data_IF_774389843363
#
_entry.id   IF_774389843363
#
_cell.length_a   1.000
_cell.length_b   1.000
_cell.length_c   1.000
_cell.angle_alpha   90.00
_cell.angle_beta   90.00
_cell.angle_gamma   90.00
#
_symmetry.space_group_name_H-M   'P 1'
#
loop_
_entity.id
_entity.type
_entity.pdbx_description
1 polymer ?
#
# COMPACT_ATOMS: atom_id res chain seq x y z
N UNK A 1 -24.74 23.91 -2.14
CA UNK A 1 -23.77 24.33 -3.15
C UNK A 1 -22.71 22.81 -3.71
N UNK A 2 -23.71 22.38 -4.68
CA UNK A 2 -22.56 21.62 -5.50
C UNK A 2 -21.78 22.29 -6.24
N UNK A 3 -20.39 22.24 -5.95
CA UNK A 3 -19.46 22.39 -7.09
C UNK A 3 -19.27 21.56 -8.08
N UNK A 4 -19.05 21.45 -9.44
CA UNK A 4 -19.05 20.54 -10.12
C UNK A 4 -17.73 20.02 -10.63
N UNK A 5 -17.21 18.79 -9.69
CA UNK A 5 -15.73 18.90 -9.79
C UNK A 5 -15.52 18.78 -11.51
N UNK A 6 -14.84 19.65 -11.88
CA UNK A 6 -14.11 19.46 -12.91
C UNK A 6 -13.28 18.21 -12.76
N UNK A 7 -14.01 17.28 -13.77
CA UNK A 7 -13.27 16.04 -14.61
C UNK A 7 -11.86 16.13 -15.18
N UNK A 8 -11.37 16.70 -15.13
CA UNK A 8 -9.68 16.72 -15.12
C UNK A 8 -9.07 15.89 -14.14
N UNK A 9 -8.49 14.98 -14.49
CA UNK A 9 -7.41 13.81 -14.29
C UNK A 9 -5.94 14.66 -13.64
N UNK A 10 -5.95 15.65 -12.78
CA UNK A 10 -4.72 15.89 -12.71
C UNK A 10 -3.22 15.33 -11.95
N UNK A 11 -2.46 15.14 -12.93
CA UNK A 11 -1.51 14.20 -12.77
C UNK A 11 -0.94 14.84 -11.18
N UNK A 12 0.38 13.97 -10.54
CA UNK A 12 0.83 14.83 -9.15
C UNK A 12 1.82 15.68 -10.11
N UNK A 13 2.22 16.62 -8.93
CA UNK A 13 3.71 17.55 -9.75
C UNK A 13 4.12 17.58 -8.28
N UNK A 14 5.55 17.49 -8.60
CA UNK A 14 6.66 18.00 -7.66
C UNK A 14 7.22 19.80 -8.27
N UNK A 15 6.93 20.10 -6.96
CA UNK A 15 7.80 21.17 -6.59
C UNK A 15 9.51 21.22 -6.28
N UNK A 16 10.24 21.66 -6.62
CA UNK A 16 11.55 22.01 -6.33
C UNK A 16 12.74 23.09 -6.92
N UNK A 17 13.10 24.01 -5.56
CA UNK A 17 13.74 25.31 -6.09
C UNK A 17 13.33 26.05 -7.56
N UNK A 18 11.78 26.30 -6.82
CA UNK A 18 10.71 26.86 -8.44
C UNK A 18 10.87 26.24 -9.64
N UNK A 19 11.18 25.51 -9.71
CA UNK A 19 10.96 24.35 -11.23
C UNK A 19 9.59 23.32 -10.49
N UNK A 20 8.70 23.30 -11.83
CA UNK A 20 8.01 22.17 -11.50
C UNK A 20 8.14 21.23 -12.54
N UNK A 21 7.46 20.00 -11.56
CA UNK A 21 7.64 18.27 -13.15
C UNK A 21 6.62 17.47 -12.73
N UNK A 22 6.10 17.91 -13.06
CA UNK A 22 4.70 16.56 -13.44
C UNK A 22 5.05 15.11 -13.48
N UNK A 23 5.10 14.29 -12.65
CA UNK A 23 4.92 12.60 -13.07
C UNK A 23 3.93 12.08 -14.30
N UNK A 24 4.87 11.34 -15.01
CA UNK A 24 4.59 11.14 -16.27
C UNK A 24 3.54 9.65 -16.02
N UNK A 25 2.29 9.88 -16.88
CA UNK A 25 1.70 8.91 -16.79
C UNK A 25 1.68 7.56 -16.71
N UNK A 26 3.33 7.44 -17.36
CA UNK A 26 4.02 6.13 -17.16
C UNK A 26 4.86 6.03 -16.06
N UNK A 27 4.79 6.54 -15.42
CA UNK A 27 5.34 6.36 -14.11
C UNK A 27 4.72 6.56 -12.81
N UNK A 28 3.13 5.86 -13.04
CA UNK A 28 1.93 5.76 -12.46
C UNK A 28 1.97 4.29 -12.13
N UNK A 29 1.94 3.78 -11.10
CA UNK A 29 1.78 2.39 -11.10
C UNK A 29 -0.13 2.28 -10.31
N UNK A 30 -0.61 1.46 -11.08
CA UNK A 30 -2.26 1.55 -10.79
C UNK A 30 -2.33 -0.32 -10.67
N UNK A 31 -3.40 -0.31 -9.50
CA UNK A 31 -3.51 -1.85 -9.05
C UNK A 31 -5.11 -1.80 -9.94
N UNK A 32 -5.47 -2.59 -10.79
CA UNK A 32 -6.32 -3.23 -11.30
C UNK A 32 -7.87 -3.54 -10.44
N UNK A 33 -7.64 -4.30 -9.88
CA UNK A 33 -8.52 -4.30 -8.43
C UNK A 33 -9.38 -2.57 -7.76
N UNK A 34 -8.92 -2.12 -7.97
CA UNK A 34 -9.27 -0.87 -7.31
C UNK A 34 -10.38 0.01 -8.52
N UNK A 35 -11.68 -0.17 -7.66
CA UNK A 35 -12.42 0.41 -8.59
C UNK A 35 -13.00 2.04 -8.57
N UNK A 36 -12.69 2.68 -7.86
CA UNK A 36 -12.19 4.41 -7.27
C UNK A 36 -10.85 4.74 -7.40
N UNK A 37 -10.64 5.75 -7.85
CA UNK A 37 -9.50 6.36 -7.61
C UNK A 37 -9.91 7.78 -7.25
N UNK A 38 -9.40 7.96 -6.00
CA UNK A 38 -9.69 9.75 -5.52
C UNK A 38 -7.80 10.57 -5.16
N UNK A 39 -7.37 9.76 -5.51
CA UNK A 39 -6.00 9.97 -4.54
C UNK A 39 -4.58 9.37 -5.20
N UNK A 40 -3.24 9.85 -4.90
CA UNK A 40 -1.82 9.15 -5.27
C UNK A 40 -0.83 8.94 -4.14
N UNK A 41 -0.66 7.84 -3.80
CA UNK A 41 0.98 7.96 -2.82
C UNK A 41 1.57 8.30 -3.33
N UNK A 42 2.93 9.39 -2.92
CA UNK A 42 3.44 9.89 -3.95
C UNK A 42 5.17 9.63 -2.89
N UNK A 43 5.57 9.28 -4.00
CA UNK A 43 7.06 8.42 -2.89
C UNK A 43 8.57 8.79 -3.39
N UNK A 44 9.10 9.74 -2.09
CA UNK A 44 10.61 10.55 -2.77
C UNK A 44 11.43 9.92 -2.37
N UNK A 45 12.95 9.37 -3.05
CA UNK A 45 13.62 9.76 -1.96
C UNK A 45 14.48 10.67 -2.34
N UNK A 46 15.45 10.64 -1.05
CA UNK A 46 16.64 12.10 -0.66
C UNK A 46 17.78 11.60 -0.54
N UNK A 47 18.52 11.75 -0.50
CA UNK A 47 19.92 11.86 -0.15
C UNK A 47 20.45 12.50 0.89
N UNK A 48 20.30 12.21 2.27
CA UNK A 48 21.16 13.51 2.97
C UNK A 48 22.18 13.92 3.25
N UNK A 49 23.01 12.91 2.57
CA UNK A 49 24.80 13.37 2.17
C UNK A 49 24.61 14.44 1.06
N UNK A 50 24.13 14.08 -0.09
CA UNK A 50 24.76 14.92 -1.33
C UNK A 50 23.48 15.88 -1.41
N UNK A 51 22.45 16.18 -0.79
CA UNK A 51 21.19 16.72 -0.87
C UNK A 51 20.26 16.29 -2.47
N UNK A 52 20.27 15.55 -2.88
CA UNK A 52 20.09 14.82 -4.29
C UNK A 52 18.80 14.19 -3.75
N UNK A 53 17.87 14.51 -4.47
CA UNK A 53 16.25 13.76 -4.92
C UNK A 53 16.66 12.76 -5.76
N UNK A 54 16.02 11.26 -5.74
CA UNK A 54 15.59 10.40 -6.46
C UNK A 54 14.66 10.62 -7.39
N UNK A 55 14.22 9.17 -8.56
CA UNK A 55 12.92 9.47 -8.71
C UNK A 55 11.72 9.25 -7.79
N UNK A 56 10.45 10.53 -8.67
CA UNK A 56 9.11 10.40 -7.79
C UNK A 56 8.40 9.36 -8.38
N UNK A 57 8.11 8.22 -7.79
CA UNK A 57 7.28 7.05 -8.02
C UNK A 57 5.86 7.58 -7.43
N UNK A 58 4.67 7.48 -8.45
CA UNK A 58 3.24 7.47 -7.76
C UNK A 58 2.92 6.12 -7.68
N UNK A 59 2.00 6.20 -7.16
CA UNK A 59 1.19 4.85 -6.59
C UNK A 59 -0.60 5.39 -6.46
N UNK A 60 -1.20 4.73 -7.35
CA UNK A 60 -3.17 5.05 -7.76
C UNK A 60 -3.46 4.59 -6.31
N UNK A 61 -3.92 5.10 -5.22
CA UNK A 61 -4.62 4.96 -4.15
C UNK A 61 -4.35 5.62 -2.95
N UNK A 62 -4.62 5.24 -1.84
CA UNK A 62 -4.14 5.94 -0.44
C UNK A 62 -3.67 4.84 0.61
N UNK A 63 -2.74 5.23 0.94
CA UNK A 63 -2.05 4.01 2.12
C UNK A 63 -2.84 3.99 3.38
N UNK A 64 -2.81 2.67 3.74
CA UNK A 64 -3.58 2.72 5.36
C UNK A 64 -1.81 2.75 5.97
N UNK A 65 -1.09 1.42 5.80
CA UNK A 65 -0.43 1.90 6.47
C UNK A 65 1.17 1.49 5.34
N UNK A 66 2.43 1.77 6.45
CA UNK A 66 3.93 2.07 5.45
C UNK A 66 4.61 1.82 6.25
N UNK A 67 5.34 0.86 5.96
CA UNK A 67 6.63 -0.11 6.70
C UNK A 67 7.99 -0.35 5.87
N UNK A 68 8.76 -0.17 6.43
CA UNK A 68 9.97 0.41 5.66
C UNK A 68 10.89 -0.98 6.43
N UNK A 69 11.49 -2.02 5.48
CA UNK A 69 12.52 -2.91 5.84
C UNK A 69 13.78 -2.39 5.92
N UNK A 70 14.70 -2.88 5.99
CA UNK A 70 16.26 -3.01 5.66
C UNK A 70 16.98 -3.06 4.12
N UNK A 71 15.50 -3.55 3.40
CA UNK A 71 15.73 -4.07 1.90
C UNK A 71 14.74 -3.27 1.28
N UNK A 72 13.26 -3.48 1.45
CA UNK A 72 12.24 -2.82 0.83
C UNK A 72 11.12 -1.65 1.60
N UNK A 73 10.37 -0.86 1.04
CA UNK A 73 9.02 -0.14 1.95
C UNK A 73 7.96 -1.11 1.13
N UNK A 74 7.08 -1.40 2.21
CA UNK A 74 6.04 -1.84 2.10
C UNK A 74 4.53 -0.66 2.07
N UNK A 75 3.60 -0.94 1.31
CA UNK A 75 2.79 0.27 1.38
C UNK A 75 1.27 -1.00 1.08
N UNK A 76 0.55 -0.75 2.14
CA UNK A 76 -0.59 -0.93 2.00
C UNK A 76 -1.79 -0.45 2.02
N UNK A 77 -3.03 -0.95 1.10
CA UNK A 77 -3.92 -0.63 0.89
C UNK A 77 -5.14 -1.70 1.15
N UNK A 78 -6.46 -0.92 1.71
CA UNK A 78 -7.11 -1.56 2.16
C UNK A 78 -8.36 -1.50 0.77
N UNK A 79 -9.00 -2.59 0.64
CA UNK A 79 -9.84 -2.81 -0.91
C UNK A 79 -10.69 -3.24 -0.38
N UNK A 80 -12.17 -2.61 -0.54
CA UNK A 80 -13.65 -3.48 0.02
C UNK A 80 -14.18 -3.56 -1.26
N UNK A 81 -14.29 -5.03 -1.08
CA UNK A 81 -15.16 -5.46 -2.21
C UNK A 81 -16.67 -4.60 -2.97
N UNK A 82 -16.51 -3.69 -2.48
CA UNK A 82 -18.40 -3.43 -2.78
C UNK A 82 -19.41 -3.80 -2.36
N UNK A 83 -19.47 -5.01 -1.50
CA UNK A 83 -20.62 -5.44 -0.92
C UNK A 83 -21.59 -4.56 -0.27
N UNK A 84 -22.67 -4.87 -0.27
CA UNK A 84 -23.60 -3.99 0.58
C UNK A 84 -23.99 -3.96 1.45
N UNK A 85 -23.81 -4.59 2.30
CA UNK A 85 -23.99 -5.27 3.62
C UNK A 85 -22.35 -5.35 4.56
N UNK A 86 -21.84 -5.11 5.64
CA UNK A 86 -20.51 -5.15 6.52
C UNK A 86 -20.67 -6.53 6.55
N UNK A 87 -21.73 -7.27 6.80
CA UNK A 87 -21.42 -8.62 7.26
C UNK A 87 -21.18 -9.76 6.16
N UNK A 88 -20.96 -9.44 5.15
CA UNK A 88 -20.49 -9.73 3.63
C UNK A 88 -19.84 -9.34 3.09
N UNK A 89 -19.29 -7.88 2.96
CA UNK A 89 -17.55 -7.27 3.18
C UNK A 89 -16.78 -8.08 3.27
N UNK A 90 -15.79 -8.56 2.32
CA UNK A 90 -14.85 -8.67 2.30
C UNK A 90 -13.71 -8.01 2.33
N UNK A 91 -13.20 -7.39 3.75
CA UNK A 91 -12.19 -6.49 3.63
C UNK A 91 -10.55 -6.82 3.19
N UNK A 92 -9.86 -6.68 2.23
CA UNK A 92 -9.01 -7.12 1.57
C UNK A 92 -7.75 -6.51 1.85
N UNK A 93 -6.87 -6.38 2.10
CA UNK A 93 -5.51 -5.74 2.16
C UNK A 93 -4.54 -5.99 1.14
N UNK A 94 -4.57 -5.11 -0.16
CA UNK A 94 -3.24 -4.65 -0.99
C UNK A 94 -1.59 -4.49 -0.36
N UNK A 95 -0.91 -4.92 -0.70
CA UNK A 95 0.07 -5.00 -0.63
C UNK A 95 1.40 -5.06 -1.58
N UNK A 96 2.63 -3.47 -1.68
CA UNK A 96 3.34 -3.35 -2.61
C UNK A 96 4.52 -3.23 -1.98
N UNK A 97 5.38 -4.07 -2.57
CA UNK A 97 6.61 -4.53 -2.44
C UNK A 97 7.65 -2.98 -3.22
N UNK A 98 8.23 -2.17 -2.87
CA UNK A 98 9.03 -1.22 -3.49
C UNK A 98 10.32 -1.11 -2.57
N UNK A 99 11.27 -1.80 -4.03
CA UNK A 99 12.54 -1.76 -3.37
C UNK A 99 13.17 -0.16 -3.71
N UNK A 100 14.34 -0.13 -2.37
CA UNK A 100 14.96 0.86 -2.29
C UNK A 100 16.49 0.79 -1.86
N UNK A 101 16.64 1.64 -3.61
CA UNK A 101 18.57 1.51 -3.70
C UNK A 101 19.06 2.95 -3.97
N UNK A 102 19.59 3.27 -2.87
CA UNK A 102 19.87 4.69 -2.65
C UNK A 102 19.25 5.70 -2.78
N UNK A 103 18.59 6.30 -3.78
CA UNK A 103 17.80 7.34 -4.31
C UNK A 103 16.65 6.52 -5.62
N UNK A 104 17.23 5.53 -5.73
CA UNK A 104 16.19 4.58 -7.28
C UNK A 104 15.26 3.68 -6.03
N UNK A 105 13.61 3.61 -6.77
CA UNK A 105 12.97 3.28 -6.42
C UNK A 105 12.01 2.43 -7.05
N UNK A 106 11.71 1.28 -6.92
CA UNK A 106 10.93 0.22 -7.96
C UNK A 106 9.76 -0.40 -7.50
N UNK A 107 8.53 -0.37 -7.98
CA UNK A 107 7.49 -1.45 -7.48
C UNK A 107 8.00 -2.93 -8.02
N UNK A 108 8.71 -3.83 -6.93
CA UNK A 108 9.21 -5.31 -7.19
C UNK A 108 7.70 -6.20 -7.65
N UNK A 109 6.57 -6.22 -6.61
CA UNK A 109 5.66 -6.92 -6.36
C UNK A 109 4.37 -6.25 -5.77
N UNK A 110 3.38 -7.06 -5.97
CA UNK A 110 1.82 -6.96 -5.67
C UNK A 110 1.40 -8.38 -4.90
N UNK A 111 0.64 -8.28 -4.12
CA UNK A 111 -0.07 -9.12 -3.41
C UNK A 111 -1.24 -8.53 -2.54
N UNK A 112 -2.24 -9.50 -1.87
CA UNK A 112 -2.71 -9.36 -1.11
C UNK A 112 -3.00 -10.58 -0.04
N UNK A 113 -3.85 -9.57 1.12
CA UNK A 113 -4.25 -10.71 2.82
C UNK A 113 -5.31 -10.29 2.90
N UNK A 114 -6.47 -11.30 3.41
CA UNK A 114 -7.47 -10.45 4.27
C UNK A 114 -7.46 -10.30 5.44
N UNK A 115 -8.31 -9.29 5.90
CA UNK A 115 -8.24 -8.71 7.07
C UNK A 115 -7.02 -7.11 6.84
N UNK A 116 -7.27 -6.17 7.36
CA UNK A 116 -6.67 -4.91 8.18
C UNK A 116 -5.36 -5.27 9.10
N UNK A 117 -4.10 -4.72 8.27
CA UNK A 117 -3.11 -4.59 9.35
C UNK A 117 -3.25 -3.38 10.92
N UNK A 118 -3.50 -3.31 11.93
CA UNK A 118 -3.46 -2.41 13.09
C UNK A 118 -2.58 -1.30 12.71
N UNK A 119 -1.07 -1.59 12.37
CA UNK A 119 -0.23 -0.47 12.45
C UNK A 119 0.93 -1.09 11.39
N UNK A 120 2.12 -0.10 11.05
CA UNK A 120 3.26 -0.42 10.96
C UNK A 120 4.19 -1.48 12.10
N UNK A 121 3.95 -2.24 13.43
CA UNK A 121 4.31 -2.65 14.21
C UNK A 121 3.84 -4.99 13.41
N UNK A 122 2.69 -4.32 12.51
CA UNK A 122 1.62 -5.93 12.36
C UNK A 122 2.81 -6.15 11.02
N UNK A 123 3.56 -5.35 10.80
CA UNK A 123 4.29 -5.62 9.42
C UNK A 123 6.23 -6.31 10.14
N UNK A 124 6.36 -7.27 9.43
CA UNK A 124 7.89 -7.16 9.46
C UNK A 124 8.61 -8.48 8.53
N UNK A 125 9.62 -7.73 8.07
CA UNK A 125 10.62 -8.91 6.94
C UNK A 125 11.54 -9.45 7.72
N UNK A 126 11.97 -10.79 7.29
CA UNK A 126 12.93 -11.48 8.01
C UNK A 126 12.89 -12.79 7.06
N UNK A 127 14.10 -12.93 6.72
CA UNK A 127 14.48 -14.48 5.83
C UNK A 127 13.93 -14.49 4.48
N UNK A 128 13.53 -13.25 3.81
CA UNK A 128 13.48 -13.10 2.23
C UNK A 128 12.15 -14.01 2.48
N UNK A 129 11.19 -13.43 3.63
CA UNK A 129 9.60 -13.05 3.97
C UNK A 129 9.10 -11.96 4.58
N UNK A 130 7.91 -11.72 4.43
CA UNK A 130 7.04 -10.48 5.02
C UNK A 130 6.03 -11.67 5.54
N UNK A 131 5.92 -11.30 7.30
CA UNK A 131 5.11 -11.39 7.79
C UNK A 131 4.34 -10.19 8.25
N UNK A 132 3.05 -10.22 8.08
CA UNK A 132 1.43 -9.55 8.54
C UNK A 132 0.51 -10.37 9.05
N UNK A 133 0.17 -9.32 10.44
CA UNK A 133 -0.49 -9.51 11.36
C UNK A 133 -1.92 -8.77 10.83
N UNK A 134 -3.06 -9.41 10.45
CA UNK A 134 -4.23 -8.82 9.85
C UNK A 134 -5.28 -8.96 11.05
N UNK A 135 -6.12 -8.09 11.06
CA UNK A 135 -7.71 -8.46 11.72
C UNK A 135 -8.89 -8.65 10.79
N UNK A 136 -9.44 -9.67 10.60
CA UNK A 136 -10.58 -9.78 9.78
C UNK A 136 -11.58 -10.09 10.34
N UNK A 137 -12.71 -9.72 9.62
CA UNK A 137 -14.04 -9.46 10.11
C UNK A 137 -14.65 -8.41 11.32
N UNK A 138 -15.77 -8.57 11.73
CA UNK A 138 -16.41 -7.14 12.43
C UNK A 138 -16.92 -7.71 13.65
N UNK A 139 -16.43 -6.74 14.60
CA UNK A 139 -17.33 -7.05 16.07
C UNK A 139 -17.12 -8.92 16.04
N UNK A 140 -18.12 -9.23 16.75
CA UNK A 140 -17.85 -10.72 17.01
C UNK A 140 -17.38 -11.98 16.34
N UNK A 141 -17.76 -11.60 15.26
CA UNK A 141 -17.04 -12.22 14.17
C UNK A 141 -15.58 -11.47 13.95
N UNK A 142 -14.92 -10.87 14.43
CA UNK A 142 -13.40 -10.48 14.28
C UNK A 142 -12.46 -11.52 14.26
N UNK A 143 -11.36 -12.08 13.62
CA UNK A 143 -10.79 -12.91 14.36
C UNK A 143 -9.39 -12.17 13.44
N UNK A 144 -8.25 -12.62 13.68
CA UNK A 144 -6.50 -12.43 13.97
C UNK A 144 -6.27 -13.37 13.08
N UNK A 145 -5.54 -12.47 12.09
CA UNK A 145 -4.53 -13.89 11.32
C UNK A 145 -3.63 -13.53 11.08
N UNK A 146 -2.19 -14.65 10.62
CA UNK A 146 -1.05 -13.86 10.56
C UNK A 146 -1.00 -14.78 9.22
N UNK A 147 -0.19 -13.95 8.10
CA UNK A 147 0.11 -14.52 6.35
C UNK A 147 1.71 -14.21 6.52
N UNK A 148 2.57 -14.91 5.76
CA UNK A 148 3.79 -15.10 5.75
C UNK A 148 3.26 -15.05 3.88
N UNK A 149 4.49 -13.94 3.34
CA UNK A 149 4.76 -14.24 1.70
C UNK A 149 6.26 -14.06 1.36
N UNK A 150 6.66 -14.83 0.37
CA UNK A 150 7.23 -14.31 0.06
C UNK A 150 7.77 -12.95 -0.84
N UNK A 151 9.08 -12.79 -1.45
CA UNK A 151 9.52 -11.27 -1.83
C UNK A 151 8.55 -11.23 -2.84
N UNK A 152 7.69 -11.85 -4.01
CA UNK A 152 7.12 -11.82 -5.05
C UNK A 152 5.58 -11.86 -4.27
N UNK A 153 5.43 -11.55 -3.25
CA UNK A 153 4.49 -11.03 -2.27
C UNK A 153 3.25 -12.24 -2.60
N UNK A 154 3.57 -13.62 -2.71
CA UNK A 154 2.77 -14.94 -2.78
C UNK A 154 2.52 -15.19 -1.40
N UNK A 155 1.44 -15.32 -1.21
CA UNK A 155 1.65 -16.24 0.39
C UNK A 155 1.90 -17.77 0.81
N UNK A 156 2.77 -18.18 1.52
CA UNK A 156 3.17 -19.25 1.77
C UNK A 156 2.74 -19.79 2.56
N UNK A 157 2.45 -19.41 4.11
CA UNK A 157 1.65 -19.69 4.93
C UNK A 157 0.72 -18.94 5.58
N UNK A 158 -0.23 -18.80 6.58
CA UNK A 158 -1.20 -18.53 7.07
C UNK A 158 -1.54 -19.37 8.39
N UNK A 159 -1.61 -18.32 9.45
CA UNK A 159 -2.53 -18.73 11.03
C UNK A 159 -3.52 -17.97 10.66
N UNK A 160 -5.00 -18.37 10.98
CA UNK A 160 -6.45 -17.59 11.06
C UNK A 160 -7.15 -18.22 12.07
N UNK A 161 -7.76 -17.65 12.66
CA UNK A 161 -8.72 -17.56 13.39
C UNK A 161 -8.30 -17.60 15.05
N UNK A 162 -7.71 -16.69 15.21
CA UNK A 162 -6.52 -16.54 16.39
C UNK A 162 -7.30 -15.48 17.61
N UNK A 163 -7.73 -15.60 18.41
CA UNK A 163 -8.69 -14.63 19.79
C UNK A 163 -9.96 -14.33 18.47
N UNK A 164 -11.12 -15.11 18.16
CA UNK A 164 -12.40 -14.92 17.66
C UNK A 164 -13.05 -14.51 18.90
N UNK A 165 -13.45 -12.85 18.25
CA UNK A 165 -14.14 -11.50 19.13
C UNK A 165 -13.57 -10.99 19.97
N UNK A 166 -12.08 -10.81 19.43
CA UNK A 166 -11.54 -9.99 20.65
C UNK A 166 -10.81 -8.74 19.59
#
# INVERSE_FOLDING_TARGET
>A
IWSSFDNELRLPELTSGGTRETVKATEISYDPAMSEVSSFVNLLAFNTSSGKTGTLTALVGSTSVAYMSPTALYLTMQLWDGATTRASSKLTTSIYRISVEGTEMSLEAQGSVRGRPLNQFALDEKDGRLRIATTAGWWSDASNEVHVLDLKLKEVGAATGIAPGE
#
